data_IF_854570120204
#
_entry.id   IF_854570120204
#
_cell.length_a   1.000
_cell.length_b   1.000
_cell.length_c   1.000
_cell.angle_alpha   90.00
_cell.angle_beta   90.00
_cell.angle_gamma   90.00
#
_symmetry.space_group_name_H-M   'P 1'
#
loop_
_entity.id
_entity.type
_entity.pdbx_description
1 polymer ?
#
# COMPACT_ATOMS: atom_id res chain seq x y z
N UNK A 1 -23.72 -6.38 1.41
CA UNK A 1 -22.91 -6.95 1.81
C UNK A 1 -21.97 -7.04 1.22
N UNK A 2 -20.36 -6.17 1.01
CA UNK A 2 -19.58 -6.78 0.17
C UNK A 2 -18.94 -7.49 1.12
N UNK A 3 -18.58 -9.09 0.16
CA UNK A 3 -17.60 -10.01 0.68
C UNK A 3 -16.36 -9.83 0.16
N UNK A 4 -16.41 -8.96 -0.76
CA UNK A 4 -15.01 -8.48 -0.66
C UNK A 4 -13.53 -8.10 -0.02
N UNK A 5 -13.98 -7.30 1.12
CA UNK A 5 -12.95 -7.13 1.61
C UNK A 5 -12.30 -7.79 2.99
N UNK A 6 -13.65 -8.74 3.30
CA UNK A 6 -13.59 -10.02 4.07
C UNK A 6 -12.56 -11.29 4.13
N UNK A 7 -12.42 -11.40 2.53
CA UNK A 7 -11.61 -12.25 2.28
C UNK A 7 -10.39 -11.64 1.47
N UNK A 8 -9.94 -10.68 1.24
CA UNK A 8 -9.07 -9.54 1.09
C UNK A 8 -8.13 -9.60 2.44
N UNK A 9 -8.72 -8.95 3.74
CA UNK A 9 -8.49 -8.90 4.84
C UNK A 9 -8.00 -10.28 5.26
N UNK A 10 -8.24 -11.60 5.58
CA UNK A 10 -7.98 -12.80 5.90
C UNK A 10 -7.01 -12.95 4.63
N UNK A 11 -6.86 -12.96 3.02
CA UNK A 11 -5.37 -13.63 1.95
C UNK A 11 -4.75 -12.93 2.81
N UNK A 12 -4.86 -11.23 2.79
CA UNK A 12 -3.64 -10.34 3.04
C UNK A 12 -3.00 -10.53 4.40
N UNK A 13 -3.28 -10.95 5.19
CA UNK A 13 -2.74 -11.25 6.41
C UNK A 13 -2.23 -12.56 7.03
N UNK A 14 -2.47 -13.61 5.79
CA UNK A 14 -2.11 -14.79 5.20
C UNK A 14 -0.68 -14.17 5.18
N UNK A 15 -0.67 -13.54 3.70
CA UNK A 15 0.34 -13.18 2.99
C UNK A 15 1.49 -12.37 3.93
N UNK A 16 1.19 -11.39 5.01
CA UNK A 16 1.86 -10.83 5.61
C UNK A 16 2.48 -11.90 6.84
N UNK A 17 1.97 -12.54 7.46
CA UNK A 17 2.53 -13.77 8.09
C UNK A 17 3.53 -14.47 7.41
N UNK A 18 3.45 -15.17 6.32
CA UNK A 18 4.00 -16.13 5.12
C UNK A 18 5.75 -14.95 5.30
N UNK A 19 5.34 -13.86 4.42
CA UNK A 19 6.61 -12.55 3.60
C UNK A 19 7.30 -12.72 5.27
N UNK A 20 6.47 -12.10 6.33
CA UNK A 20 7.40 -12.02 7.56
C UNK A 20 8.02 -12.99 8.20
N UNK A 21 7.23 -14.84 8.09
CA UNK A 21 8.23 -15.86 8.56
C UNK A 21 9.32 -16.04 7.65
N UNK A 22 9.36 -16.20 6.36
CA UNK A 22 10.66 -16.38 5.65
C UNK A 22 11.23 -14.75 5.95
N UNK A 23 11.09 -13.79 5.84
CA UNK A 23 12.09 -12.60 6.31
C UNK A 23 12.97 -13.39 7.74
N UNK A 24 12.20 -13.63 8.74
CA UNK A 24 13.02 -14.30 9.98
C UNK A 24 13.74 -15.29 9.62
N UNK A 25 14.03 -15.95 8.72
CA UNK A 25 14.67 -17.09 8.36
C UNK A 25 15.15 -17.16 7.47
N UNK A 26 15.19 -16.10 5.99
CA UNK A 26 16.40 -15.49 5.32
C UNK A 26 16.91 -14.10 5.24
N UNK A 27 16.58 -13.20 6.26
CA UNK A 27 16.62 -12.06 6.33
C UNK A 27 16.69 -11.37 5.40
N UNK A 28 16.87 -9.88 5.43
CA UNK A 28 16.73 -8.98 3.77
C UNK A 28 15.85 -8.32 3.92
N UNK A 29 16.23 -6.61 4.04
CA UNK A 29 15.59 -5.66 4.45
C UNK A 29 14.29 -5.53 3.23
N UNK A 30 14.73 -6.14 1.97
CA UNK A 30 13.62 -6.28 0.82
C UNK A 30 12.04 -7.11 1.76
N UNK A 31 12.15 -8.03 2.16
CA UNK A 31 11.34 -9.07 2.75
C UNK A 31 10.84 -8.23 3.76
N UNK A 32 11.94 -7.69 4.85
CA UNK A 32 10.94 -6.73 5.84
C UNK A 32 9.69 -5.91 5.25
N UNK A 33 10.39 -4.89 4.43
CA UNK A 33 9.58 -4.00 3.51
C UNK A 33 8.24 -4.29 3.10
N UNK A 34 8.44 -5.23 1.80
CA UNK A 34 7.66 -5.90 1.81
C UNK A 34 6.31 -6.32 2.68
N UNK A 35 6.87 -6.82 4.37
CA UNK A 35 5.43 -7.27 5.03
C UNK A 35 5.25 -6.48 5.60
N UNK A 36 5.70 -5.46 6.00
CA UNK A 36 5.37 -3.47 5.93
C UNK A 36 3.94 -3.07 5.48
N UNK A 37 4.59 -2.78 3.93
CA UNK A 37 3.90 -3.04 3.12
C UNK A 37 2.23 -3.41 2.70
N UNK A 38 2.44 -5.11 2.66
CA UNK A 38 1.19 -5.56 3.23
C UNK A 38 0.67 -5.56 4.19
N UNK A 39 1.48 -5.30 5.53
CA UNK A 39 0.20 -5.03 6.61
C UNK A 39 -0.07 -3.85 6.69
N UNK A 40 0.13 -2.25 5.99
CA UNK A 40 -0.63 -1.34 5.93
C UNK A 40 -1.70 -1.71 4.51
N UNK A 41 -1.61 -2.47 3.77
CA UNK A 41 -2.86 -3.12 2.82
C UNK A 41 -3.97 -3.67 3.80
N UNK A 42 -3.70 -5.29 4.69
CA UNK A 42 -4.11 -5.29 5.03
C UNK A 42 -4.85 -4.77 6.27
N UNK A 43 -4.43 -3.88 7.09
CA UNK A 43 -4.78 -2.48 7.97
C UNK A 43 -5.91 -1.80 7.19
N UNK A 44 -5.94 -1.58 5.93
CA UNK A 44 -6.73 -0.92 5.01
C UNK A 44 -7.80 -1.72 5.03
N UNK A 45 -7.88 -2.91 4.39
CA UNK A 45 -8.79 -3.58 4.11
C UNK A 45 -9.36 -4.41 5.54
N UNK A 46 -9.24 -4.39 6.14
CA UNK A 46 -9.92 -4.62 8.24
C UNK A 46 -10.21 -3.35 8.12
N UNK A 47 -9.86 -1.88 8.07
CA UNK A 47 -10.58 -0.57 8.42
C UNK A 47 -12.22 -0.85 7.29
N UNK A 48 -11.95 -1.35 6.16
CA UNK A 48 -13.32 -1.47 5.44
C UNK A 48 -14.43 -2.18 5.86
N UNK A 49 -13.85 -3.42 6.59
CA UNK A 49 -14.59 -4.48 7.06
C UNK A 49 -14.80 -3.46 8.18
N UNK A 50 -14.18 -2.91 9.48
CA UNK A 50 -14.58 -2.94 10.70
C UNK A 50 -15.68 -1.53 10.30
N UNK A 51 -15.49 -0.68 9.17
CA UNK A 51 -16.27 0.63 9.00
C UNK A 51 -17.85 0.27 8.42
N UNK A 52 -17.50 -1.35 8.21
CA UNK A 52 -19.24 -1.85 7.28
C UNK A 52 -19.74 -2.32 8.44
N UNK A 53 -19.01 -2.44 9.72
CA UNK A 53 -19.96 -2.80 10.92
C UNK A 53 -20.57 -1.38 11.90
N UNK A 54 -19.21 -0.80 11.63
CA UNK A 54 -19.53 0.73 12.81
C UNK A 54 -18.70 1.30 12.19
N UNK A 55 -19.17 3.11 12.01
CA UNK A 55 -18.86 4.26 12.00
C UNK A 55 -18.04 4.63 13.12
N UNK A 56 -16.75 4.71 12.75
CA UNK A 56 -15.66 5.12 13.58
C UNK A 56 -15.01 6.17 12.77
N UNK A 57 -14.59 7.53 13.85
CA UNK A 57 -14.30 8.15 12.45
C UNK A 57 -12.11 8.08 12.47
N UNK A 58 -11.94 7.58 13.82
CA UNK A 58 -10.51 6.89 13.84
C UNK A 58 -10.30 6.00 12.70
N UNK A 59 -11.41 4.70 12.93
CA UNK A 59 -11.27 3.95 11.94
C UNK A 59 -10.93 4.57 10.03
N UNK A 60 -12.03 5.35 9.61
CA UNK A 60 -11.86 6.51 8.76
C UNK A 60 -9.94 6.54 8.16
N UNK A 61 -9.82 7.34 9.54
CA UNK A 61 -8.30 7.81 9.59
C UNK A 61 -7.22 6.70 9.13
N UNK A 62 -7.07 5.81 10.00
CA UNK A 62 -6.49 4.86 9.69
C UNK A 62 -6.64 4.15 8.53
N UNK A 63 -7.55 3.86 7.93
CA UNK A 63 -7.85 3.18 6.65
C UNK A 63 -7.35 4.27 5.70
N UNK A 64 -7.44 5.87 5.54
CA UNK A 64 -7.20 6.56 4.84
C UNK A 64 -5.30 6.15 4.64
N UNK A 65 -4.89 6.40 5.95
CA UNK A 65 -3.50 6.25 6.12
C UNK A 65 -2.63 4.63 5.41
N UNK A 66 -3.39 4.24 5.90
CA UNK A 66 -2.54 2.64 5.86
C UNK A 66 -2.87 2.24 4.32
N UNK A 67 -4.47 2.15 3.83
CA UNK A 67 -4.74 1.55 2.66
C UNK A 67 -4.24 2.70 1.82
N UNK A 68 -5.43 3.71 2.04
CA UNK A 68 -4.76 5.17 0.41
C UNK A 68 -3.59 5.31 0.05
N UNK A 69 -2.99 5.41 1.06
CA UNK A 69 -1.40 6.88 1.70
C UNK A 69 -0.31 6.10 1.35
N UNK A 70 -0.10 4.86 2.55
CA UNK A 70 1.56 4.24 2.78
C UNK A 70 1.46 3.25 2.03
N UNK A 71 0.87 2.37 1.63
CA UNK A 71 0.65 0.87 1.35
C UNK A 71 1.68 0.67 -0.24
N UNK A 72 1.39 1.35 -1.03
CA UNK A 72 2.23 1.71 -2.45
C UNK A 72 3.35 2.09 -2.03
N UNK A 73 3.81 3.20 -1.23
CA UNK A 73 5.51 3.53 -1.41
C UNK A 73 5.87 2.44 -0.17
N UNK A 74 5.53 1.37 0.54
CA UNK A 74 6.34 0.87 1.64
C UNK A 74 6.02 -0.67 0.76
N UNK A 75 5.73 -0.91 0.26
CA UNK A 75 5.95 -2.35 -1.17
C UNK A 75 6.69 -2.06 -2.13
N UNK A 76 6.69 -0.66 -2.57
CA UNK A 76 7.63 -0.41 -3.57
C UNK A 76 9.41 0.11 -3.00
N UNK A 77 9.54 0.27 -1.56
CA UNK A 77 10.54 0.78 -1.17
C UNK A 77 10.92 -1.12 -0.88
N UNK A 78 10.05 -1.98 -0.60
CA UNK A 78 11.32 -3.40 -0.61
C UNK A 78 11.78 -3.82 -2.29
N UNK A 79 11.00 -3.18 -3.12
CA UNK A 79 11.61 -3.11 -4.51
C UNK A 79 12.80 -2.40 -5.18
N UNK A 80 13.06 -1.16 -4.31
CA UNK A 80 14.16 -0.39 -3.69
C UNK A 80 15.14 -1.08 -3.12
N UNK A 81 15.22 -1.92 -2.26
CA UNK A 81 15.95 -2.64 -1.37
C UNK A 81 16.48 -3.64 -2.17
N UNK A 82 15.74 -4.53 -3.33
CA UNK A 82 15.71 -5.70 -3.84
C UNK A 82 16.73 -5.10 -5.43
N UNK A 83 16.26 -4.03 -5.95
CA UNK A 83 17.40 -3.91 -7.18
C UNK A 83 18.38 -2.92 -6.61
N UNK A 84 18.53 -1.86 -5.97
CA UNK A 84 19.68 -0.82 -5.35
C UNK A 84 20.13 -1.78 -4.22
N UNK A 85 21.15 -2.56 -4.70
CA UNK A 85 22.18 -3.17 -3.47
C UNK A 85 23.72 -2.94 -3.18
N UNK A 86 24.05 -1.74 -3.66
CA UNK A 86 24.94 -1.36 -3.28
C UNK A 86 24.80 0.53 -2.92
N UNK A 87 25.78 1.03 -1.50
CA UNK A 87 25.87 2.21 -1.36
C UNK A 87 24.66 1.96 -0.61
N UNK A 88 24.87 4.02 0.01
CA UNK A 88 23.51 4.01 1.23
C UNK A 88 22.06 4.34 0.57
N UNK A 89 21.58 4.48 -0.65
CA UNK A 89 20.72 5.17 -1.13
C UNK A 89 19.48 4.87 -0.58
N UNK A 90 19.10 3.15 -0.66
CA UNK A 90 18.13 2.53 -0.64
C UNK A 90 17.66 3.08 0.90
N UNK A 91 19.29 2.94 2.13
CA UNK A 91 18.89 2.83 3.41
C UNK A 91 18.33 4.64 3.41
N UNK A 92 18.62 5.89 2.69
CA UNK A 92 18.73 7.00 2.82
C UNK A 92 17.08 6.93 2.85
N UNK A 93 16.53 6.81 1.55
CA UNK A 93 15.55 6.53 1.11
C UNK A 93 14.24 5.99 1.85
N UNK A 94 14.81 4.98 2.50
CA UNK A 94 13.75 4.60 3.82
C UNK A 94 13.89 5.38 4.69
N UNK A 95 14.33 5.91 5.41
CA UNK A 95 14.61 6.46 6.27
C UNK A 95 13.47 8.05 6.07
N UNK A 96 13.86 8.54 5.25
CA UNK A 96 13.04 9.68 4.32
C UNK A 96 11.47 9.23 4.01
N UNK A 97 11.42 8.03 3.80
CA UNK A 97 9.71 7.62 3.87
C UNK A 97 9.48 7.12 5.18
N UNK A 98 10.06 6.54 5.84
CA UNK A 98 9.98 6.45 7.57
C UNK A 98 9.16 8.05 8.04
N UNK A 99 9.90 8.63 7.83
CA UNK A 99 9.90 10.46 8.32
C UNK A 99 8.53 10.73 7.73
N UNK A 100 8.24 10.81 6.21
CA UNK A 100 7.24 11.07 5.32
C UNK A 100 6.32 10.52 5.81
N UNK A 101 6.13 9.21 6.32
CA UNK A 101 4.91 8.09 6.65
C UNK A 101 4.60 9.07 8.13
N UNK A 102 5.60 8.80 9.27
CA UNK A 102 4.70 9.15 10.39
C UNK A 102 4.44 10.87 10.53
N UNK A 103 4.72 11.78 9.62
CA UNK A 103 4.37 13.13 9.04
C UNK A 103 2.96 13.17 8.15
N UNK A 104 2.35 12.40 7.41
CA UNK A 104 1.27 11.74 6.98
C UNK A 104 0.22 11.55 8.19
N UNK A 105 0.77 10.75 8.67
CA UNK A 105 0.11 10.05 9.88
C UNK A 105 -0.65 11.05 10.90
N UNK A 106 0.56 11.83 11.09
CA UNK A 106 0.07 13.23 11.89
C UNK A 106 -0.96 13.97 11.61
N UNK A 107 -0.40 14.29 9.90
CA UNK A 107 -1.65 15.44 9.37
C UNK A 107 -2.58 14.45 9.44
N UNK A 108 -2.73 13.61 9.20
CA UNK A 108 -4.35 12.92 8.97
C UNK A 108 -4.97 13.07 10.13
N UNK A 109 -4.26 12.24 11.14
CA UNK A 109 -5.07 12.25 12.55
C UNK A 109 -5.52 13.71 12.84
N UNK A 110 -4.96 14.97 12.84
CA UNK A 110 -5.10 16.04 13.30
C UNK A 110 -6.26 16.46 12.23
N UNK A 111 -6.44 16.02 11.52
CA UNK A 111 -7.38 16.45 10.09
C UNK A 111 -8.84 17.05 10.57
N UNK A 112 -9.58 17.86 10.65
CA UNK A 112 -10.39 18.31 11.36
C UNK A 112 -12.29 17.18 10.24
N UNK A 113 -12.67 16.91 11.13
CA UNK A 113 -13.95 16.20 10.81
C UNK A 113 -14.92 17.03 10.21
N UNK A 114 -15.56 16.45 9.12
CA UNK A 114 -16.33 17.65 8.26
C UNK A 114 -17.86 17.12 8.52
N UNK A 115 -18.01 15.41 7.88
CA UNK A 115 -19.21 15.29 8.40
C UNK A 115 -19.40 13.63 9.50
N UNK A 116 -20.28 13.19 9.55
CA UNK A 116 -20.67 11.47 10.35
C UNK A 116 -21.37 11.18 9.98
N UNK A 117 -21.91 11.65 8.63
CA UNK A 117 -23.45 10.99 7.72
C UNK A 117 -22.51 9.84 7.06
N UNK A 118 -22.24 8.42 7.56
CA UNK A 118 -21.47 7.53 7.17
C UNK A 118 -22.46 6.86 6.73
N UNK A 119 -22.27 5.70 5.50
CA UNK A 119 -23.50 4.62 4.70
C UNK A 119 -22.39 3.73 5.23
N UNK A 120 -22.46 2.78 5.72
CA UNK A 120 -21.75 1.57 6.33
C UNK A 120 -22.14 0.32 4.64
N UNK A 121 -23.34 0.66 3.94
CA UNK A 121 -23.54 -0.47 2.99
C UNK A 121 -22.58 0.27 1.73
N UNK A 122 -21.92 1.31 1.42
CA UNK A 122 -21.10 2.22 0.92
C UNK A 122 -19.55 1.63 1.38
N UNK A 123 -18.96 1.46 0.33
CA UNK A 123 -17.55 1.66 0.23
C UNK A 123 -16.58 3.33 0.99
N UNK A 124 -15.78 2.69 1.98
CA UNK A 124 -15.30 3.90 2.64
C UNK A 124 -14.20 4.74 1.36
N UNK A 125 -13.75 3.98 0.10
CA UNK A 125 -13.42 4.68 -1.31
C UNK A 125 -14.45 5.83 -1.27
N UNK A 126 -15.58 5.44 -1.63
CA UNK A 126 -16.37 6.01 -1.95
C UNK A 126 -17.08 7.51 -1.33
N UNK A 127 -16.63 7.41 -0.12
CA UNK A 127 -17.51 8.68 0.68
C UNK A 127 -16.27 9.39 2.29
N UNK A 128 -14.71 8.76 1.80
CA UNK A 128 -14.18 9.66 2.85
C UNK A 128 -14.13 10.81 2.40
N UNK A 129 -13.94 11.73 1.38
CA UNK A 129 -13.99 13.22 0.72
C UNK A 129 -15.18 14.06 1.79
N UNK A 130 -16.00 13.38 2.12
CA UNK A 130 -17.29 14.05 2.82
C UNK A 130 -16.59 14.25 4.24
N UNK A 131 -16.33 12.75 4.86
CA UNK A 131 -16.15 12.45 5.99
C UNK A 131 -14.84 13.76 6.93
N UNK A 132 -13.58 13.86 6.10
CA UNK A 132 -12.51 14.90 6.94
C UNK A 132 -11.92 15.57 6.04
N UNK A 133 -11.75 16.70 6.26
CA UNK A 133 -11.04 17.73 5.42
C UNK A 133 -9.56 17.48 5.34
N UNK A 134 -9.37 16.87 3.73
CA UNK A 134 -7.71 17.04 2.91
C UNK A 134 -7.13 18.10 2.89
N UNK A 135 -6.15 18.75 3.99
CA UNK A 135 -5.53 19.71 2.98
C UNK A 135 -4.76 19.55 2.05
N UNK A 136 -4.15 20.62 1.49
CA UNK A 136 -3.55 20.28 -0.13
C UNK A 136 -2.20 19.35 0.12
N UNK A 137 -1.71 19.31 1.44
CA UNK A 137 -0.39 18.69 2.04
C UNK A 137 -1.05 17.54 1.84
N UNK A 138 -2.00 16.75 2.12
CA UNK A 138 -2.68 15.65 2.35
C UNK A 138 -2.55 14.86 1.24
N UNK A 139 -3.40 16.08 0.41
CA UNK A 139 -3.44 14.92 -1.13
C UNK A 139 -2.07 15.00 -1.79
N UNK A 140 -1.54 16.28 -1.66
CA UNK A 140 -0.18 15.99 -2.67
C UNK A 140 0.70 14.76 -1.86
N UNK A 141 0.78 14.43 -0.49
CA UNK A 141 1.52 13.25 -0.21
C UNK A 141 0.95 11.94 -0.39
N UNK A 142 -0.12 12.05 -0.89
CA UNK A 142 -0.71 11.06 -1.02
C UNK A 142 -1.14 10.49 -2.58
N UNK A 143 -0.81 11.75 -3.33
CA UNK A 143 -0.44 11.01 -4.69
C UNK A 143 1.17 11.07 -4.73
N UNK A 144 1.77 11.95 -4.10
CA UNK A 144 3.14 11.50 -4.31
C UNK A 144 3.73 10.10 -4.01
N UNK A 145 3.19 9.35 -2.84
CA UNK A 145 3.68 8.60 -2.44
C UNK A 145 3.06 7.69 -3.27
N UNK A 146 1.55 7.48 -3.95
CA UNK A 146 1.14 6.62 -4.93
C UNK A 146 2.00 6.29 -6.24
N UNK A 147 2.62 7.76 -6.44
CA UNK A 147 3.40 7.89 -7.75
C UNK A 147 4.73 6.89 -7.43
N UNK A 148 5.10 6.92 -6.53
CA UNK A 148 6.43 6.20 -5.88
C UNK A 148 6.24 5.10 -5.88
N UNK A 149 5.12 4.67 -5.13
CA UNK A 149 5.03 3.24 -4.62
C UNK A 149 4.71 2.59 -6.29
N UNK A 150 3.97 3.33 -6.76
CA UNK A 150 3.62 2.68 -8.39
C UNK A 150 5.00 2.33 -9.21
N UNK A 151 5.62 3.38 -9.46
CA UNK A 151 6.59 3.42 -10.03
C UNK A 151 8.25 2.46 -9.65
N UNK A 152 8.23 2.01 -8.69
CA UNK A 152 9.34 1.67 -8.13
C UNK A 152 8.03 -0.07 -7.19
N UNK A 153 7.38 -0.27 -8.05
CA UNK A 153 6.92 -1.66 -7.43
C UNK A 153 6.40 -1.99 -9.03
N UNK A 154 5.27 -1.41 -9.49
CA UNK A 154 5.45 -1.85 -11.34
C UNK A 154 6.64 -1.89 -11.85
N UNK A 155 7.42 -0.46 -11.79
CA UNK A 155 8.38 -0.50 -12.81
C UNK A 155 9.90 -1.23 -11.98
N UNK A 156 9.59 -1.88 -11.26
CA UNK A 156 10.70 -2.74 -10.61
C UNK A 156 10.36 -4.37 -11.19
N UNK A 157 9.18 -4.71 -10.76
CA UNK A 157 8.24 -6.01 -11.67
C UNK A 157 8.66 -6.30 -12.97
N UNK A 158 8.44 -5.37 -13.53
CA UNK A 158 8.36 -5.01 -15.08
C UNK A 158 9.75 -5.55 -15.61
N UNK A 159 10.88 -4.70 -14.95
CA UNK A 159 12.19 -4.92 -15.48
C UNK A 159 12.50 -6.14 -15.04
N UNK A 160 12.59 -6.78 -13.79
CA UNK A 160 12.55 -7.88 -13.51
C UNK A 160 12.24 -9.01 -14.49
N UNK A 161 10.90 -8.79 -14.71
CA UNK A 161 10.30 -9.32 -15.74
C UNK A 161 10.86 -9.68 -17.14
N UNK A 162 11.32 -8.32 -17.91
CA UNK A 162 12.27 -8.45 -19.14
C UNK A 162 13.51 -9.18 -18.77
N UNK A 163 14.51 -8.68 -17.72
CA UNK A 163 15.16 -9.33 -17.45
C UNK A 163 15.34 -10.98 -17.25
N UNK A 164 14.57 -11.56 -16.72
CA UNK A 164 13.93 -13.16 -17.01
C UNK A 164 13.98 -13.26 -18.18
N UNK A 165 13.14 -12.85 -18.66
CA UNK A 165 12.54 -13.03 -20.52
C UNK A 165 14.04 -13.31 -21.33
N UNK A 166 14.99 -11.99 -20.90
CA UNK A 166 16.18 -12.12 -22.16
C UNK A 166 17.25 -13.16 -21.82
N UNK A 167 17.16 -13.18 -20.49
CA UNK A 167 17.78 -14.38 -20.27
C UNK A 167 17.56 -15.77 -20.37
N UNK A 168 16.22 -16.53 -20.24
CA UNK A 168 15.92 -17.11 -20.65
C UNK A 168 15.71 -17.90 -19.21
N UNK A 169 15.68 -17.56 -17.82
CA UNK A 169 15.51 -18.38 -16.97
C UNK A 169 14.60 -18.29 -16.18
N UNK A 170 14.30 -19.04 -15.36
CA UNK A 170 13.23 -19.01 -14.12
C UNK A 170 11.75 -18.05 -15.12
N UNK A 171 11.23 -19.49 -15.61
CA UNK A 171 10.05 -18.47 -16.31
C UNK A 171 9.00 -18.80 -15.16
N UNK A 172 8.46 -19.04 -14.39
CA UNK A 172 7.60 -19.06 -12.92
C UNK A 172 8.45 -17.87 -12.00
N UNK A 173 9.25 -17.57 -12.01
CA UNK A 173 9.35 -15.93 -11.74
C UNK A 173 9.19 -14.86 -12.22
N UNK A 174 9.05 -14.79 -13.96
CA UNK A 174 8.60 -14.18 -14.77
C UNK A 174 7.67 -13.99 -14.65
N UNK A 175 6.44 -14.96 -14.54
CA UNK A 175 4.91 -14.48 -14.46
C UNK A 175 4.71 -14.37 -13.38
N UNK A 176 5.39 -14.35 -12.34
CA UNK A 176 4.86 -13.97 -10.88
C UNK A 176 5.46 -12.47 -10.60
N UNK A 177 6.26 -12.22 -11.55
CA UNK A 177 6.52 -10.66 -12.03
C UNK A 177 5.56 -9.51 -12.56
N UNK A 178 4.62 -10.14 -13.60
CA UNK A 178 3.67 -10.30 -14.55
C UNK A 178 2.47 -9.75 -13.86
N UNK A 179 2.39 -10.37 -13.05
CA UNK A 179 0.98 -11.08 -11.65
C UNK A 179 1.41 -9.91 -10.90
N UNK A 180 2.35 -9.54 -10.16
CA UNK A 180 3.06 -8.52 -9.88
C UNK A 180 2.01 -7.42 -9.97
N UNK A 181 2.76 -6.91 -11.44
CA UNK A 181 2.93 -5.64 -12.00
C UNK A 181 0.87 -5.40 -12.67
N UNK A 182 0.29 -6.44 -12.86
CA UNK A 182 -1.05 -6.71 -13.23
C UNK A 182 -1.75 -6.25 -11.94
N UNK A 183 -1.63 -6.92 -10.75
CA UNK A 183 -2.21 -6.67 -9.16
C UNK A 183 -1.78 -5.66 -8.56
N UNK A 184 -0.55 -4.37 -9.08
CA UNK A 184 -0.47 -3.50 -8.45
C UNK A 184 -0.75 -1.94 -9.64
N UNK A 185 -1.24 -2.63 -10.32
CA UNK A 185 -1.91 -1.61 -11.66
C UNK A 185 -3.59 -1.53 -11.84
N UNK A 186 -4.00 -2.84 -11.33
CA UNK A 186 -5.65 -2.59 -10.87
C UNK A 186 -6.46 -1.64 -9.90
N UNK A 187 -5.86 -1.31 -8.56
CA UNK A 187 -5.86 -0.26 -7.78
C UNK A 187 -5.33 1.53 -8.05
N UNK A 188 -4.55 0.78 -9.19
CA UNK A 188 -4.29 2.31 -9.53
C UNK A 188 -4.71 3.21 -10.69
N UNK A 189 -5.28 2.04 -11.36
CA UNK A 189 -6.76 2.55 -12.42
C UNK A 189 -8.17 2.96 -11.93
N UNK A 190 -8.24 2.06 -10.70
CA UNK A 190 -9.42 2.47 -9.84
C UNK A 190 -9.05 4.17 -9.16
N UNK A 191 -8.03 4.46 -9.12
CA UNK A 191 -7.49 6.07 -8.64
C UNK A 191 -8.19 7.02 -10.01
N UNK A 192 -7.69 6.38 -11.14
CA UNK A 192 -8.46 7.37 -12.17
C UNK A 192 -9.90 7.33 -12.61
N UNK A 193 -10.52 6.49 -12.41
CA UNK A 193 -11.80 6.12 -12.40
C UNK A 193 -13.08 7.11 -11.07
N UNK A 194 -12.30 7.31 -10.18
CA UNK A 194 -13.05 8.19 -8.74
C UNK A 194 -12.75 9.46 -8.80
N UNK A 195 -12.61 10.13 -9.72
CA UNK A 195 -12.14 11.65 -10.02
C UNK A 195 -13.74 11.49 -10.96
#
# INVERSE_FOLDING_TARGET
>A
MTYIPYLSTIITFAFVAAVFTRYRQRGGMHLLLWSVGLLFYGLGTLGEVLLSLTFNIFLVKIWYVAGAMLTAAWLGMGTVHLLIRKGRTAQILTWALAAVSALALVIVLAAPTVSTAYNTALPASGQYKEIFARSGLTIALTILLNIYGTLTLVGGAIYSAILFWRKKILVNRMFGNILIAAGALSPAAGGTFLY
#
